data_IF_223904180898
#
_entry.id   IF_223904180898
#
_cell.length_a   1.000
_cell.length_b   1.000
_cell.length_c   1.000
_cell.angle_alpha   90.00
_cell.angle_beta   90.00
_cell.angle_gamma   90.00
#
_symmetry.space_group_name_H-M   'P 1'
#
loop_
_entity.id
_entity.type
_entity.pdbx_description
1 polymer ?
#
# COMPACT_ATOMS: atom_id res chain seq x y z
N UNK A 1 56.96 -44.42 -62.38
CA UNK A 1 57.30 -44.41 -60.94
C UNK A 1 55.68 -44.06 -60.79
N UNK A 2 55.11 -44.24 -59.36
CA UNK A 2 53.71 -44.58 -58.51
C UNK A 2 53.36 -43.43 -58.57
N UNK A 3 52.33 -42.89 -58.51
CA UNK A 3 51.44 -42.00 -57.51
C UNK A 3 50.59 -42.66 -56.92
N UNK A 4 50.01 -42.77 -55.46
CA UNK A 4 48.80 -43.97 -55.03
C UNK A 4 47.51 -42.71 -54.76
N UNK A 5 46.66 -43.93 -55.36
CA UNK A 5 45.59 -43.51 -55.17
C UNK A 5 44.85 -43.73 -53.60
N UNK A 6 44.51 -42.15 -53.20
CA UNK A 6 43.66 -42.47 -51.35
C UNK A 6 42.57 -42.39 -52.06
N UNK A 7 41.91 -43.54 -51.07
CA UNK A 7 40.40 -44.20 -51.35
C UNK A 7 40.05 -42.86 -49.89
N UNK A 8 38.84 -41.96 -50.45
CA UNK A 8 38.64 -41.53 -49.05
C UNK A 8 37.61 -42.68 -48.10
N UNK A 9 37.89 -42.38 -47.07
CA UNK A 9 37.28 -43.23 -45.76
C UNK A 9 35.91 -42.65 -45.04
N UNK A 10 34.94 -42.80 -45.70
CA UNK A 10 33.90 -42.61 -45.74
C UNK A 10 33.41 -42.69 -43.90
N UNK A 11 33.82 -42.28 -42.48
CA UNK A 11 33.33 -42.52 -41.49
C UNK A 11 31.88 -41.65 -41.53
N UNK A 12 30.99 -42.93 -41.64
CA UNK A 12 29.39 -42.60 -40.92
C UNK A 12 29.66 -42.06 -39.93
N UNK A 13 29.53 -40.58 -39.53
CA UNK A 13 29.27 -40.50 -37.88
C UNK A 13 27.20 -40.65 -37.58
N UNK A 14 26.94 -41.82 -37.19
CA UNK A 14 25.87 -42.16 -36.60
C UNK A 14 25.96 -40.97 -35.33
N UNK A 15 25.28 -39.92 -35.63
CA UNK A 15 24.55 -38.90 -34.88
C UNK A 15 23.55 -39.53 -34.17
N UNK A 16 24.21 -40.57 -33.07
CA UNK A 16 22.21 -40.62 -32.63
C UNK A 16 21.65 -39.59 -31.42
N UNK A 17 21.09 -38.78 -32.05
CA UNK A 17 19.81 -37.94 -31.89
C UNK A 17 19.34 -38.30 -30.64
N UNK A 18 19.73 -37.90 -29.51
CA UNK A 18 19.05 -38.70 -28.36
C UNK A 18 17.74 -37.54 -28.51
N UNK A 19 16.23 -38.00 -28.80
CA UNK A 19 15.50 -37.50 -28.64
C UNK A 19 15.51 -37.34 -27.18
N UNK A 20 15.64 -36.54 -26.69
CA UNK A 20 15.11 -36.30 -25.44
C UNK A 20 13.62 -36.57 -25.18
N UNK A 21 13.00 -37.37 -24.63
CA UNK A 21 11.61 -37.57 -24.63
C UNK A 21 11.29 -36.75 -23.95
N UNK A 22 10.55 -35.77 -24.01
CA UNK A 22 9.57 -35.01 -23.71
C UNK A 22 9.01 -35.17 -22.31
N UNK A 23 9.22 -35.37 -21.43
CA UNK A 23 8.56 -35.57 -19.89
C UNK A 23 7.27 -34.93 -20.07
N UNK A 24 6.46 -35.84 -19.62
CA UNK A 24 4.67 -34.86 -20.05
C UNK A 24 4.51 -34.44 -18.39
N UNK A 25 3.63 -33.41 -18.58
CA UNK A 25 3.74 -32.21 -17.45
C UNK A 25 2.96 -33.65 -16.51
N UNK A 26 3.47 -33.59 -14.99
CA UNK A 26 2.61 -34.07 -13.90
C UNK A 26 2.18 -33.24 -12.94
N UNK A 27 0.41 -33.74 -12.34
CA UNK A 27 0.56 -32.86 -11.56
C UNK A 27 0.80 -32.85 -10.49
N UNK A 28 1.03 -31.37 -9.45
CA UNK A 28 1.35 -31.08 -8.02
C UNK A 28 0.41 -31.33 -7.20
N UNK A 29 0.34 -31.99 -6.12
CA UNK A 29 -1.03 -32.09 -5.08
C UNK A 29 -0.57 -31.11 -4.20
N UNK A 30 -1.38 -30.00 -4.22
CA UNK A 30 -1.06 -28.74 -2.95
C UNK A 30 -2.22 -28.42 -2.57
N UNK A 31 -2.73 -28.76 -1.34
CA UNK A 31 -3.22 -28.10 -0.15
C UNK A 31 -3.06 -27.16 0.53
N UNK A 32 -3.92 -25.99 0.56
CA UNK A 32 -3.41 -24.91 1.26
C UNK A 32 -4.37 -23.88 1.43
N UNK A 33 -5.20 -22.88 2.72
CA UNK A 33 -5.84 -22.40 3.18
C UNK A 33 -5.87 -21.25 3.75
N UNK A 34 -6.39 -19.88 3.49
CA UNK A 34 -5.88 -18.80 4.06
C UNK A 34 -6.89 -18.81 5.09
N UNK A 35 -6.02 -18.62 6.60
CA UNK A 35 -6.48 -18.63 7.60
C UNK A 35 -6.53 -17.03 8.71
N UNK A 36 -5.68 -16.15 7.90
CA UNK A 36 -4.94 -15.51 8.60
C UNK A 36 -5.48 -14.10 7.96
N UNK A 37 -5.18 -12.96 8.34
CA UNK A 37 -5.52 -11.62 7.26
C UNK A 37 -4.46 -11.18 6.73
N UNK A 38 -4.24 -11.22 5.53
CA UNK A 38 -3.07 -11.14 5.11
C UNK A 38 -1.86 -9.51 5.28
N UNK A 39 -0.84 -9.89 4.70
CA UNK A 39 0.08 -8.43 4.91
C UNK A 39 -0.41 -7.60 4.22
N UNK A 40 -0.17 -6.57 4.31
CA UNK A 40 -0.67 -5.38 3.38
C UNK A 40 -2.51 -5.20 3.51
N UNK A 41 -3.04 -5.84 4.38
CA UNK A 41 -4.30 -5.71 3.93
C UNK A 41 -4.64 -5.44 5.50
N UNK A 42 -6.24 -5.62 6.15
CA UNK A 42 -7.13 -5.28 6.34
C UNK A 42 -7.73 -4.32 7.61
N UNK A 43 -8.53 -4.31 8.41
CA UNK A 43 -8.70 -2.88 9.24
C UNK A 43 -7.62 -2.59 10.29
N UNK A 44 -7.36 -1.05 9.98
CA UNK A 44 -5.82 -0.99 10.62
C UNK A 44 -6.23 -0.06 12.00
N UNK A 45 -5.59 -0.32 13.36
CA UNK A 45 -5.59 0.25 14.22
C UNK A 45 -4.65 1.47 14.71
N UNK A 46 -4.79 2.16 15.59
CA UNK A 46 -3.45 3.32 15.62
C UNK A 46 -2.67 2.65 16.68
N UNK A 47 -1.06 2.53 16.20
CA UNK A 47 -0.28 2.57 17.15
C UNK A 47 0.06 2.02 18.56
N UNK A 48 -0.41 2.92 19.28
CA UNK A 48 -0.73 3.44 20.34
C UNK A 48 -2.17 2.81 21.14
N UNK A 49 -2.98 2.22 19.82
CA UNK A 49 -4.53 1.52 20.58
C UNK A 49 -3.96 0.07 20.98
N UNK A 50 -4.15 0.12 22.71
CA UNK A 50 -3.87 -1.10 23.30
C UNK A 50 -4.21 -2.62 22.90
N UNK A 51 -5.48 -2.37 21.76
CA UNK A 51 -6.55 -3.93 21.37
C UNK A 51 -5.11 -4.64 19.98
N UNK A 52 -4.29 -3.38 19.62
CA UNK A 52 -3.23 -3.88 18.62
C UNK A 52 -2.43 -5.03 19.17
N UNK A 53 -2.10 -5.01 20.64
CA UNK A 53 -1.76 -5.91 21.43
C UNK A 53 -2.03 -7.10 21.93
N UNK A 54 -3.88 -7.24 21.94
CA UNK A 54 -4.88 -7.63 22.85
C UNK A 54 -5.10 -8.74 21.63
N UNK A 55 -5.28 -8.41 20.51
CA UNK A 55 -6.35 -9.03 19.57
C UNK A 55 -4.96 -9.01 17.80
N UNK A 56 -3.42 -9.63 17.93
CA UNK A 56 -2.90 -9.06 16.98
C UNK A 56 -3.30 -9.91 15.66
N UNK A 57 -3.93 -11.16 15.82
CA UNK A 57 -4.12 -11.61 15.04
C UNK A 57 -5.68 -11.53 14.28
N UNK A 58 -6.40 -10.49 14.36
CA UNK A 58 -7.39 -9.66 14.03
C UNK A 58 -6.97 -8.58 12.68
N UNK A 59 -5.84 -8.06 12.43
CA UNK A 59 -5.08 -6.94 11.94
C UNK A 59 -3.86 -7.63 11.26
N UNK A 60 -3.36 -7.07 10.24
CA UNK A 60 -2.20 -6.78 9.70
C UNK A 60 -1.30 -5.66 9.69
N UNK A 61 -2.22 -4.51 10.30
CA UNK A 61 -1.61 -2.89 9.80
C UNK A 61 -1.69 -1.90 10.75
N UNK A 62 -0.72 -1.46 11.64
CA UNK A 62 -1.33 -0.11 12.46
C UNK A 62 -0.69 1.05 11.27
N UNK A 63 -1.31 1.66 12.68
CA UNK A 63 -1.69 3.82 11.69
C UNK A 63 -0.69 4.31 12.69
N UNK A 64 0.12 5.20 12.05
CA UNK A 64 0.30 6.39 12.64
C UNK A 64 0.96 7.92 12.21
N UNK A 65 0.36 8.91 12.57
CA UNK A 65 0.37 10.16 12.35
C UNK A 65 1.24 10.53 12.75
N UNK A 66 2.84 11.31 11.75
CA UNK A 66 4.19 12.40 12.27
C UNK A 66 4.37 13.26 12.04
N UNK A 67 5.02 13.58 12.68
CA UNK A 67 5.36 15.14 12.71
C UNK A 67 6.49 14.86 11.97
N UNK A 68 7.05 16.28 10.81
CA UNK A 68 7.89 16.36 10.24
C UNK A 68 8.99 17.09 11.83
N UNK A 69 8.94 17.79 12.53
CA UNK A 69 9.71 17.76 13.71
C UNK A 69 9.72 16.65 14.49
N UNK A 70 8.91 15.65 14.15
CA UNK A 70 10.07 14.44 15.20
C UNK A 70 10.89 13.84 14.33
N UNK A 71 11.28 14.46 13.37
CA UNK A 71 12.68 13.77 12.45
C UNK A 71 13.65 14.88 12.24
N UNK A 72 13.26 16.22 12.17
CA UNK A 72 14.25 17.36 11.94
C UNK A 72 14.35 18.23 13.08
N UNK A 73 15.73 17.95 13.58
CA UNK A 73 15.83 18.81 15.00
C UNK A 73 16.22 19.74 14.63
N UNK A 74 16.34 20.26 15.69
CA UNK A 74 16.06 22.46 16.31
C UNK A 74 17.28 22.82 15.22
N UNK A 75 18.34 22.15 14.86
CA UNK A 75 19.67 22.26 14.27
C UNK A 75 19.41 22.18 12.91
N UNK A 76 18.56 21.37 12.33
CA UNK A 76 18.01 20.94 10.98
C UNK A 76 18.74 19.58 10.59
N UNK A 77 19.13 19.06 11.38
CA UNK A 77 20.05 17.29 11.48
C UNK A 77 18.54 16.48 11.43
N UNK A 78 18.76 15.67 9.80
CA UNK A 78 17.32 14.53 10.45
C UNK A 78 17.70 13.18 10.97
N UNK A 79 17.01 12.75 11.98
CA UNK A 79 16.99 11.94 12.63
C UNK A 79 15.80 11.02 13.15
N UNK A 80 15.61 10.41 12.40
CA UNK A 80 15.12 9.12 11.94
C UNK A 80 14.51 8.37 13.18
N UNK A 81 15.22 8.07 14.50
CA UNK A 81 15.23 6.83 15.27
C UNK A 81 13.83 6.88 15.45
N UNK A 82 13.07 7.78 16.06
CA UNK A 82 11.82 8.06 16.55
C UNK A 82 10.84 6.96 15.80
N UNK A 83 11.07 7.25 14.44
CA UNK A 83 9.94 6.79 13.35
C UNK A 83 10.52 5.20 13.55
N UNK A 84 11.93 4.35 13.31
CA UNK A 84 12.49 3.67 13.66
C UNK A 84 11.97 2.33 14.91
N UNK A 85 12.14 3.28 15.87
CA UNK A 85 11.47 2.82 17.10
C UNK A 85 9.78 2.12 17.24
N UNK A 86 9.48 2.75 16.25
CA UNK A 86 7.38 2.81 16.35
C UNK A 86 7.65 1.67 14.99
N UNK A 87 8.66 1.98 13.99
CA UNK A 87 8.69 0.34 13.04
C UNK A 87 8.99 -0.62 13.53
N UNK A 88 9.67 -0.75 14.24
CA UNK A 88 10.05 -1.95 15.57
C UNK A 88 9.07 -2.48 16.16
N UNK A 89 8.62 -1.15 16.55
CA UNK A 89 7.07 -1.83 17.90
C UNK A 89 5.85 -2.38 17.15
N UNK A 90 5.77 -1.56 16.22
CA UNK A 90 4.59 -2.20 15.04
C UNK A 90 4.93 -3.64 14.79
N UNK A 91 6.61 -3.93 14.11
CA UNK A 91 6.59 -4.76 13.60
C UNK A 91 6.99 -6.05 14.41
N UNK A 92 7.21 -6.07 16.04
CA UNK A 92 7.46 -6.89 17.38
C UNK A 92 6.25 -7.71 17.50
N UNK A 93 4.57 -6.80 16.55
CA UNK A 93 3.53 -7.30 17.15
C UNK A 93 2.60 -7.97 15.45
N UNK A 94 3.71 -8.24 14.93
CA UNK A 94 3.88 -8.97 13.64
C UNK A 94 2.91 -8.30 12.47
N UNK A 95 2.56 -6.61 12.35
CA UNK A 95 1.92 -5.61 11.61
C UNK A 95 3.06 -4.87 11.38
N UNK A 96 2.52 -4.23 9.90
CA UNK A 96 3.33 -3.34 9.12
C UNK A 96 2.84 -1.69 9.52
N UNK A 97 2.98 -0.88 8.92
CA UNK A 97 2.90 0.44 9.47
C UNK A 97 2.36 1.22 8.31
N UNK A 98 1.35 1.94 8.46
CA UNK A 98 0.54 3.22 7.59
C UNK A 98 1.13 4.49 8.09
N UNK A 99 2.00 4.96 7.29
CA UNK A 99 2.74 6.47 8.15
C UNK A 99 2.13 7.17 7.28
N UNK A 100 1.32 8.38 8.29
CA UNK A 100 0.97 9.52 7.78
C UNK A 100 1.78 10.86 8.49
N UNK A 101 2.53 11.54 7.36
CA UNK A 101 3.13 13.02 7.54
C UNK A 101 2.05 13.89 7.29
N UNK A 102 1.97 15.24 8.77
CA UNK A 102 1.12 16.01 8.73
C UNK A 102 1.82 17.13 9.05
N UNK A 103 1.41 18.49 8.03
CA UNK A 103 2.11 19.82 9.04
C UNK A 103 1.11 20.48 9.98
N UNK A 104 -0.17 20.59 9.36
CA UNK A 104 -1.39 21.18 10.26
C UNK A 104 -2.14 19.88 10.67
N UNK A 105 -2.67 20.24 12.06
CA UNK A 105 -3.81 19.46 13.07
C UNK A 105 -4.35 20.55 13.53
N UNK A 106 -5.68 20.06 13.43
CA UNK A 106 -6.86 20.98 14.18
C UNK A 106 -6.67 20.64 15.69
N UNK A 107 -6.73 22.04 17.00
CA UNK A 107 -6.03 22.41 17.50
C UNK A 107 -4.51 22.58 18.05
N UNK A 108 -3.99 22.40 17.27
CA UNK A 108 -2.51 22.17 17.69
C UNK A 108 -1.77 23.25 16.87
N UNK A 109 -0.10 23.31 17.46
CA UNK A 109 0.83 24.38 16.37
C UNK A 109 1.29 23.37 14.95
N UNK A 110 1.88 23.87 14.39
CA UNK A 110 2.80 23.43 13.10
C UNK A 110 3.53 21.84 13.68
N UNK A 111 3.84 20.86 12.79
CA UNK A 111 4.73 19.91 12.97
C UNK A 111 6.15 20.68 11.88
N UNK A 112 6.17 21.84 11.21
CA UNK A 112 7.11 22.34 10.41
C UNK A 112 8.46 22.38 11.34
N UNK A 113 9.58 21.87 11.13
CA UNK A 113 10.58 21.67 11.88
C UNK A 113 11.07 23.19 12.21
N UNK A 114 11.85 23.35 13.84
CA UNK A 114 11.75 24.37 14.61
C UNK A 114 13.07 25.50 13.40
N UNK A 115 14.06 24.84 12.84
CA UNK A 115 14.72 25.56 11.93
C UNK A 115 13.98 26.20 10.98
N UNK A 116 13.30 25.90 10.32
CA UNK A 116 12.48 26.95 9.41
C UNK A 116 11.55 27.42 10.40
N UNK A 117 10.67 27.12 11.11
CA UNK A 117 9.53 28.18 12.20
C UNK A 117 10.82 29.52 13.15
N UNK A 118 11.71 29.27 13.47
CA UNK A 118 12.74 30.30 13.83
C UNK A 118 12.81 31.59 12.37
N UNK A 119 13.00 31.42 10.93
CA UNK A 119 13.58 31.61 10.10
C UNK A 119 12.85 33.36 10.07
N UNK A 120 13.31 34.11 9.90
CA UNK A 120 12.93 35.72 10.03
C UNK A 120 11.94 35.89 9.14
N UNK A 121 11.93 35.44 7.70
CA UNK A 121 10.73 34.99 6.53
C UNK A 121 9.74 33.93 6.40
N UNK A 122 9.76 33.40 7.85
CA UNK A 122 8.19 32.85 7.99
C UNK A 122 7.64 33.13 8.90
N UNK A 123 6.20 33.26 8.68
CA UNK A 123 5.40 33.35 9.23
C UNK A 123 3.77 32.90 9.38
N UNK A 124 3.85 32.30 10.36
CA UNK A 124 2.36 31.18 10.45
C UNK A 124 1.26 31.77 10.53
N UNK A 125 -0.03 31.75 10.38
CA UNK A 125 -1.51 32.14 10.57
C UNK A 125 -1.89 31.31 11.79
N UNK A 126 -2.28 32.14 12.61
CA UNK A 126 -3.27 31.43 13.41
C UNK A 126 -4.20 31.11 13.56
N UNK A 127 -5.02 30.76 13.17
CA UNK A 127 -6.79 30.74 13.30
C UNK A 127 -7.67 30.08 13.72
N UNK A 128 -8.86 29.92 13.82
CA UNK A 128 -10.05 28.96 14.37
C UNK A 128 -10.39 28.10 13.13
N UNK A 129 -10.17 26.24 13.69
CA UNK A 129 -10.99 25.54 13.17
C UNK A 129 -11.46 24.77 14.19
N UNK A 130 -12.56 24.15 13.94
CA UNK A 130 -13.77 23.14 14.69
C UNK A 130 -13.46 23.69 16.28
N UNK A 131 -13.79 25.15 16.15
CA UNK A 131 -13.66 25.97 17.25
C UNK A 131 -12.30 25.86 17.90
N UNK A 132 -11.21 25.57 17.83
CA UNK A 132 -9.79 25.10 18.59
C UNK A 132 -9.10 26.09 17.28
N UNK A 133 -8.07 26.32 18.50
CA UNK A 133 -6.96 27.30 18.08
C UNK A 133 -6.01 26.61 17.66
N UNK A 134 -5.73 27.21 15.91
CA UNK A 134 -5.27 25.85 15.38
C UNK A 134 -3.60 27.03 14.20
N UNK A 135 -2.78 26.50 13.93
CA UNK A 135 -1.66 27.18 13.43
C UNK A 135 -1.80 26.09 11.49
N UNK A 136 -1.37 27.28 10.76
CA UNK A 136 -1.39 26.81 9.79
C UNK A 136 -0.23 27.50 8.89
N UNK A 137 0.36 26.12 8.15
CA UNK A 137 1.96 26.89 7.53
C UNK A 137 2.39 28.04 6.33
N UNK A 138 3.14 28.41 6.41
CA UNK A 138 3.60 29.65 5.81
C UNK A 138 3.77 29.23 4.49
N UNK A 139 3.33 28.55 3.35
CA UNK A 139 3.22 27.70 2.11
C UNK A 139 3.53 28.96 0.72
N UNK A 140 3.99 30.75 1.16
CA UNK A 140 4.99 31.16 0.98
C UNK A 140 6.54 31.50 0.79
N UNK A 141 6.93 30.78 2.54
CA UNK A 141 8.05 30.78 2.36
C UNK A 141 8.53 29.21 1.91
N UNK A 142 9.98 29.64 0.56
CA UNK A 142 10.52 28.89 -0.13
C UNK A 142 11.20 28.07 0.99
N UNK A 143 11.92 27.82 2.13
CA UNK A 143 12.54 26.81 2.72
C UNK A 143 11.32 25.82 3.37
N UNK A 144 10.18 26.24 3.62
CA UNK A 144 9.02 25.19 3.66
C UNK A 144 8.88 24.14 2.63
N UNK A 145 8.66 24.69 1.47
CA UNK A 145 8.21 24.12 0.18
C UNK A 145 9.52 23.64 -0.47
N UNK A 146 11.23 23.74 0.09
CA UNK A 146 12.05 23.09 -0.43
C UNK A 146 12.22 21.88 0.83
N UNK A 147 12.32 22.32 1.93
CA UNK A 147 12.39 21.14 2.96
C UNK A 147 11.02 19.84 2.91
N UNK A 148 9.86 20.11 2.16
CA UNK A 148 9.25 19.42 1.87
C UNK A 148 9.54 18.07 1.06
N UNK A 149 10.61 18.63 -0.23
CA UNK A 149 10.42 17.63 -1.39
C UNK A 149 12.02 16.93 -0.70
N UNK A 150 13.09 17.69 0.20
CA UNK A 150 14.35 17.18 0.68
C UNK A 150 13.69 16.56 1.55
N UNK A 151 12.88 16.36 2.38
CA UNK A 151 12.72 15.75 4.05
C UNK A 151 11.69 13.88 2.36
N UNK A 152 11.17 14.12 1.31
CA UNK A 152 10.95 12.79 1.17
C UNK A 152 11.73 12.33 0.08
N UNK A 153 12.89 13.08 -0.17
CA UNK A 153 13.91 12.69 -1.07
C UNK A 153 14.66 11.72 0.31
N UNK A 154 15.14 12.39 1.24
CA UNK A 154 15.62 11.26 2.33
C UNK A 154 14.95 10.19 2.75
N UNK A 155 13.83 10.52 3.34
CA UNK A 155 12.48 9.43 3.54
C UNK A 155 12.57 8.35 2.72
N UNK A 156 12.69 8.64 1.41
CA UNK A 156 12.28 7.76 0.28
C UNK A 156 13.78 7.13 0.23
N UNK A 157 14.77 7.53 0.20
CA UNK A 157 16.17 6.40 0.42
C UNK A 157 16.67 6.02 1.27
N UNK A 158 15.94 5.94 2.47
CA UNK A 158 15.86 5.17 3.42
C UNK A 158 14.63 4.18 3.60
N UNK A 159 13.44 4.61 3.43
CA UNK A 159 12.56 3.87 3.51
C UNK A 159 11.56 3.19 2.46
N UNK A 160 12.22 3.53 0.98
CA UNK A 160 11.64 2.81 0.22
C UNK A 160 10.90 1.54 -0.09
N UNK A 161 11.94 0.53 0.32
CA UNK A 161 12.12 -1.02 0.91
C UNK A 161 12.13 -1.45 1.96
N UNK A 162 11.89 -0.34 2.97
CA UNK A 162 11.41 -0.85 3.82
C UNK A 162 10.53 -1.94 4.15
N UNK A 163 10.18 -3.13 4.75
CA UNK A 163 9.16 -3.99 4.80
C UNK A 163 8.45 -3.92 5.94
N UNK A 164 9.20 -2.97 6.87
CA UNK A 164 7.89 -2.68 8.16
C UNK A 164 7.04 -1.45 7.62
N UNK A 165 7.28 -0.84 6.26
CA UNK A 165 6.08 0.07 6.37
C UNK A 165 4.95 -0.73 4.86
N UNK A 166 4.12 -0.31 5.33
CA UNK A 166 3.04 -1.03 4.20
C UNK A 166 2.94 -0.16 3.21
N UNK A 167 2.12 1.09 4.20
CA UNK A 167 1.90 2.02 3.13
C UNK A 167 1.88 3.60 4.24
N UNK A 168 2.24 4.62 2.85
CA UNK A 168 3.04 5.89 2.72
C UNK A 168 1.31 7.04 2.39
N UNK A 169 0.60 7.51 3.90
CA UNK A 169 0.04 8.60 3.31
C UNK A 169 0.68 10.30 3.44
N UNK A 170 0.03 11.14 2.27
CA UNK A 170 1.03 12.55 2.64
C UNK A 170 -0.37 13.76 2.32
N UNK A 171 0.68 14.99 1.96
CA UNK A 171 -0.53 15.84 1.85
C UNK A 171 -0.23 17.27 2.14
N UNK A 172 -1.62 17.88 2.05
CA UNK A 172 -1.70 19.28 2.60
C UNK A 172 -2.67 19.48 3.32
N UNK A 173 -2.96 20.74 3.78
CA UNK A 173 -4.15 21.30 4.92
C UNK A 173 -3.76 20.24 6.10
N UNK A 174 -5.10 20.27 6.76
CA UNK A 174 -5.52 19.81 8.38
C UNK A 174 -5.17 18.10 8.14
N UNK A 175 -4.60 17.43 8.65
CA UNK A 175 -4.60 16.27 8.60
C UNK A 175 -3.99 16.09 7.78
N UNK A 176 -3.11 16.44 6.59
CA UNK A 176 -2.50 16.26 5.51
C UNK A 176 -3.78 15.64 4.00
N UNK A 177 -4.87 16.50 4.25
CA UNK A 177 -6.28 15.27 4.14
C UNK A 177 -6.55 16.83 2.32
N UNK A 178 -5.72 17.56 2.05
CA UNK A 178 -5.62 18.43 1.31
C UNK A 178 -7.06 19.76 1.59
N UNK A 179 -7.58 19.78 2.85
CA UNK A 179 -8.54 21.02 2.62
C UNK A 179 -8.14 21.14 3.97
N UNK A 180 -8.71 22.67 4.27
CA UNK A 180 -8.73 23.52 5.42
C UNK A 180 -9.97 24.07 5.67
N UNK A 181 -11.22 22.97 5.74
CA UNK A 181 -12.36 22.96 6.58
C UNK A 181 -12.72 24.54 6.78
N UNK A 182 -12.60 25.04 7.61
CA UNK A 182 -12.81 26.26 8.82
C UNK A 182 -11.89 27.59 8.59
N UNK A 183 -10.44 27.13 8.11
CA UNK A 183 -10.03 28.50 7.26
C UNK A 183 -9.03 28.76 8.42
N UNK A 184 -8.12 29.76 7.91
CA UNK A 184 -8.42 30.97 6.77
C UNK A 184 -7.79 29.93 5.16
N UNK A 185 -8.07 29.63 5.00
CA UNK A 185 -7.92 29.13 3.20
C UNK A 185 -7.41 30.17 1.94
N UNK A 186 -5.57 30.13 1.46
CA UNK A 186 -5.26 31.18 1.31
C UNK A 186 -4.31 30.43 0.52
N UNK A 187 -4.80 30.20 -0.80
CA UNK A 187 -3.80 29.25 -1.76
C UNK A 187 -2.48 30.63 -1.76
N UNK A 188 -1.55 29.53 -1.58
CA UNK A 188 0.11 30.23 -1.90
C UNK A 188 0.97 31.07 -0.28
N UNK A 189 -0.28 30.57 0.79
CA UNK A 189 -0.27 31.65 1.93
C UNK A 189 -0.63 30.14 2.89
N UNK A 190 -1.56 30.28 3.36
CA UNK A 190 -1.49 29.18 4.31
C UNK A 190 -2.26 27.16 3.49
N UNK A 191 -2.73 27.93 2.67
CA UNK A 191 -2.58 26.77 1.95
C UNK A 191 -0.93 26.28 0.68
N UNK A 192 -0.58 25.33 -0.05
CA UNK A 192 0.32 25.63 -1.46
C UNK A 192 -0.19 25.65 -2.42
N UNK A 193 0.09 26.67 -3.55
CA UNK A 193 -0.21 27.17 -4.69
C UNK A 193 -0.51 25.87 -5.54
N UNK A 194 -1.05 25.51 -6.51
CA UNK A 194 -1.28 24.49 -7.65
C UNK A 194 -0.32 24.06 -8.36
N UNK A 195 0.77 25.06 -8.85
CA UNK A 195 1.70 25.05 -9.36
C UNK A 195 3.01 24.14 -7.89
N UNK A 196 3.38 24.24 -6.81
CA UNK A 196 4.08 23.55 -5.79
C UNK A 196 3.42 22.50 -5.87
N UNK A 197 1.82 22.37 -5.67
CA UNK A 197 1.40 20.95 -5.58
C UNK A 197 1.73 19.97 -6.49
N UNK A 198 1.50 20.16 -7.75
CA UNK A 198 1.78 19.84 -9.02
C UNK A 198 3.72 19.54 -9.03
N UNK A 199 4.15 20.53 -8.19
CA UNK A 199 5.95 19.93 -7.95
C UNK A 199 6.13 18.89 -7.69
N UNK A 200 5.21 18.72 -6.05
CA UNK A 200 5.02 17.48 -5.35
C UNK A 200 5.17 16.43 -5.76
N UNK A 201 4.05 16.46 -5.97
CA UNK A 201 3.25 15.17 -6.65
C UNK A 201 4.46 14.40 -7.57
N UNK A 202 4.72 15.37 -8.32
CA UNK A 202 5.77 14.99 -8.96
C UNK A 202 6.92 14.33 -8.66
N UNK A 203 7.33 14.76 -7.67
CA UNK A 203 8.61 14.69 -6.80
C UNK A 203 8.47 13.17 -6.13
N UNK A 204 7.02 13.59 -4.95
CA UNK A 204 6.84 11.94 -5.10
C UNK A 204 6.97 10.84 -5.73
N UNK A 205 6.58 10.93 -6.81
CA UNK A 205 6.76 9.91 -7.84
C UNK A 205 7.58 9.70 -8.25
N UNK A 206 8.75 10.16 -8.37
CA UNK A 206 10.51 10.09 -8.83
C UNK A 206 10.94 9.03 -7.70
N UNK A 207 10.57 9.76 -6.36
CA UNK A 207 11.01 9.32 -5.33
C UNK A 207 10.97 8.14 -4.86
N UNK A 208 9.38 7.61 -5.19
CA UNK A 208 8.98 5.80 -4.54
C UNK A 208 8.70 5.18 -5.56
N UNK A 209 9.64 4.28 -5.99
CA UNK A 209 9.42 3.01 -6.45
C UNK A 209 8.25 1.63 -6.10
N UNK A 210 9.23 1.53 -4.61
CA UNK A 210 8.36 0.06 -4.45
C UNK A 210 7.35 0.30 -3.53
N UNK A 211 7.65 1.49 -2.43
CA UNK A 211 6.50 2.02 -1.39
C UNK A 211 5.44 2.71 -1.65
N UNK A 212 4.09 2.14 -1.99
CA UNK A 212 2.68 2.71 -2.22
C UNK A 212 2.45 3.98 -1.20
N UNK A 213 2.05 5.04 -1.65
CA UNK A 213 2.06 6.29 -1.52
C UNK A 213 0.46 6.54 -1.41
N UNK A 214 0.12 7.28 -1.11
CA UNK A 214 -1.55 7.89 -1.28
C UNK A 214 -1.68 9.21 -0.87
N UNK A 215 -2.75 9.86 -1.42
CA UNK A 215 -3.25 11.46 -0.89
C UNK A 215 -4.53 11.04 -0.62
N UNK A 216 -5.23 12.40 0.04
CA UNK A 216 -6.59 11.81 0.47
C UNK A 216 -7.68 12.37 -1.11
N UNK A 217 -8.90 11.65 -0.94
CA UNK A 217 -9.35 12.21 -2.10
C UNK A 217 -10.10 13.66 -2.00
N UNK A 218 -9.90 14.47 -1.31
CA UNK A 218 -10.36 15.50 -1.11
C UNK A 218 -9.67 16.35 -2.20
N UNK A 219 -7.97 15.80 -2.53
CA UNK A 219 -7.86 15.99 -3.98
C UNK A 219 -8.30 16.13 -5.06
N UNK A 220 -9.28 16.12 -5.20
CA UNK A 220 -10.66 16.05 -6.46
C UNK A 220 -10.90 16.71 -6.32
N UNK A 221 -11.15 18.32 -5.37
CA UNK A 221 -11.21 19.38 -5.30
C UNK A 221 -10.60 20.49 -6.16
N UNK A 222 -11.50 20.88 -7.11
CA UNK A 222 -10.65 22.22 -7.97
C UNK A 222 -10.31 23.06 -7.99
N UNK A 223 -11.26 23.52 -6.42
CA UNK A 223 -11.12 24.97 -5.77
C UNK A 223 -9.00 25.27 -5.37
N UNK A 224 -8.56 23.86 -4.68
CA UNK A 224 -7.65 23.55 -3.87
C UNK A 224 -6.83 23.06 -5.46
N UNK A 225 -7.11 22.04 -5.74
CA UNK A 225 -5.88 21.35 -6.44
C UNK A 225 -5.99 21.57 -8.29
N UNK A 226 -5.12 20.85 -8.74
CA UNK A 226 -4.36 20.91 -10.08
C UNK A 226 -4.72 19.54 -10.15
N UNK A 227 -5.56 18.84 -9.97
CA UNK A 227 -5.60 17.30 -10.62
C UNK A 227 -6.64 17.11 -11.57
N UNK A 228 -8.35 17.82 -11.00
CA UNK A 228 -9.26 17.65 -12.16
C UNK A 228 -8.96 17.71 -13.21
N UNK A 229 -8.98 16.93 -14.81
CA UNK A 229 -8.82 17.25 -15.57
C UNK A 229 -7.29 17.53 -16.06
N UNK A 230 -6.76 16.52 -14.89
CA UNK A 230 -5.01 16.95 -15.46
C UNK A 230 -4.39 15.49 -15.56
N UNK A 231 -4.31 15.11 -16.60
CA UNK A 231 -4.03 13.54 -17.06
C UNK A 231 -2.51 13.37 -17.08
N UNK A 232 -1.59 13.75 -16.81
CA UNK A 232 -0.36 13.81 -16.31
C UNK A 232 -0.47 13.32 -15.21
N UNK A 233 -0.53 14.68 -14.17
CA UNK A 233 -0.51 14.53 -12.93
C UNK A 233 -1.49 13.24 -12.65
N UNK A 234 -2.94 12.86 -13.16
CA UNK A 234 -3.52 11.92 -12.84
C UNK A 234 -2.55 10.70 -12.96
N UNK A 235 -1.56 10.62 -14.00
CA UNK A 235 -1.19 9.20 -14.09
C UNK A 235 -0.01 8.54 -13.26
N UNK A 236 0.45 10.07 -12.08
CA UNK A 236 1.04 9.29 -11.23
C UNK A 236 1.17 8.51 -10.36
N UNK A 237 2.06 8.07 -10.27
CA UNK A 237 1.66 6.26 -8.97
C UNK A 237 1.38 6.72 -7.49
N UNK A 238 0.46 7.97 -7.30
CA UNK A 238 -0.27 8.02 -6.24
C UNK A 238 -1.62 7.18 -6.05
N UNK A 239 -1.85 6.59 -4.47
CA UNK A 239 -2.75 5.74 -4.41
C UNK A 239 -3.65 6.55 -3.60
N UNK A 240 -5.31 6.27 -3.05
CA UNK A 240 -5.97 7.48 -2.12
C UNK A 240 -6.82 6.79 -1.32
N UNK A 241 -6.67 7.39 -0.08
CA UNK A 241 -7.68 7.34 0.83
C UNK A 241 -8.66 8.48 1.24
N UNK A 242 -9.64 7.94 2.18
CA UNK A 242 -11.33 8.23 2.29
C UNK A 242 -10.98 8.33 3.74
N UNK A 243 -11.49 9.92 4.60
CA UNK A 243 -11.18 9.29 6.29
C UNK A 243 -12.78 9.70 6.68
N UNK A 244 -13.69 9.59 5.46
CA UNK A 244 -15.27 9.58 5.90
C UNK A 244 -15.56 8.64 5.09
N UNK A 245 -15.19 7.88 4.96
CA UNK A 245 -15.52 6.45 4.14
C UNK A 245 -16.90 5.45 5.15
N UNK A 246 -17.89 5.30 4.69
CA UNK A 246 -19.29 5.08 4.56
C UNK A 246 -20.15 6.24 4.83
N UNK A 247 -19.67 7.03 5.07
CA UNK A 247 -20.21 8.45 5.42
C UNK A 247 -21.85 8.49 4.77
N UNK A 248 -22.97 8.94 5.28
CA UNK A 248 -24.36 9.51 4.41
C UNK A 248 -23.72 9.74 3.29
N UNK A 249 -23.39 11.30 2.83
CA UNK A 249 -22.76 11.69 1.71
C UNK A 249 -22.28 11.24 0.70
N UNK A 250 -21.55 9.39 1.05
CA UNK A 250 -20.54 8.88 0.44
C UNK A 250 -20.80 8.82 -0.99
N UNK A 251 -22.04 8.25 -1.49
CA UNK A 251 -22.75 7.82 -2.92
C UNK A 251 -22.64 9.47 -3.99
N UNK A 252 -22.83 10.68 -3.08
CA UNK A 252 -23.02 11.95 -3.82
C UNK A 252 -21.53 12.57 -3.48
N UNK A 253 -20.48 12.58 -2.42
CA UNK A 253 -19.58 13.08 -2.40
C UNK A 253 -18.36 12.24 -2.67
N UNK A 254 -17.90 11.46 -2.00
CA UNK A 254 -16.61 10.99 -1.64
C UNK A 254 -16.62 10.22 -3.19
N UNK A 255 -17.89 9.44 -3.54
CA UNK A 255 -17.97 8.45 -4.73
C UNK A 255 -17.78 9.28 -5.65
N UNK A 256 -17.90 10.22 -6.01
CA UNK A 256 -17.73 11.13 -7.15
C UNK A 256 -15.94 11.98 -7.36
N UNK A 257 -15.27 12.02 -5.87
CA UNK A 257 -14.14 12.54 -5.95
C UNK A 257 -13.55 11.16 -5.92
N UNK A 258 -13.73 9.83 -5.71
CA UNK A 258 -12.73 8.82 -6.68
C UNK A 258 -13.13 8.59 -7.86
N UNK A 259 -13.97 8.95 -8.22
CA UNK A 259 -14.15 8.78 -9.57
C UNK A 259 -13.03 9.82 -10.18
N UNK A 260 -13.27 11.26 -9.90
CA UNK A 260 -12.04 12.59 -10.53
C UNK A 260 -10.62 11.65 -10.70
N UNK A 261 -10.35 11.55 -9.32
CA UNK A 261 -9.34 11.09 -9.38
C UNK A 261 -8.73 9.84 -9.86
N UNK A 262 -9.50 9.03 -10.83
CA UNK A 262 -9.15 8.37 -12.17
C UNK A 262 -10.26 6.88 -10.96
N UNK A 263 -11.21 6.25 -11.47
CA UNK A 263 -11.48 4.94 -10.89
C UNK A 263 -11.07 3.62 -11.04
N UNK A 264 -10.23 3.74 -12.24
CA UNK A 264 -9.28 2.34 -12.38
C UNK A 264 -8.46 2.53 -11.51
N UNK A 265 -7.51 3.46 -10.74
CA UNK A 265 -6.52 4.08 -9.66
C UNK A 265 -6.06 2.58 -9.03
N UNK A 266 -7.32 2.00 -8.44
CA UNK A 266 -6.79 0.96 -8.08
C UNK A 266 -6.12 -0.07 -8.28
N UNK A 267 -6.30 -0.55 -9.74
CA UNK A 267 -5.66 -1.67 -10.21
C UNK A 267 -3.84 -1.14 -10.28
N UNK A 268 -3.56 -0.37 -9.92
CA UNK A 268 -2.05 0.09 -9.95
C UNK A 268 -1.64 0.77 -8.17
N UNK A 269 -2.37 1.30 -7.74
CA UNK A 269 -2.48 2.01 -6.61
C UNK A 269 -3.04 2.04 -5.43
N UNK A 270 -3.12 1.52 -3.85
CA UNK A 270 -4.15 1.26 -2.98
C UNK A 270 -5.01 2.19 -2.80
N UNK A 271 -6.40 1.67 -2.42
CA UNK A 271 -7.64 2.62 -1.79
C UNK A 271 -7.46 2.63 -0.33
N UNK A 272 -7.15 3.28 0.18
CA UNK A 272 -7.42 2.61 1.66
C UNK A 272 -8.33 4.37 2.54
N UNK A 273 -8.40 4.75 3.78
CA UNK A 273 -9.09 5.37 4.58
C UNK A 273 -9.24 5.09 6.06
N UNK A 274 -10.29 5.50 6.37
CA UNK A 274 -10.22 5.36 7.53
C UNK A 274 -12.02 5.93 7.97
N UNK A 275 -12.90 4.73 8.46
CA UNK A 275 -14.78 5.07 8.37
C UNK A 275 -14.64 6.28 8.98
N UNK A 276 -15.83 6.78 8.75
CA UNK A 276 -16.75 8.37 9.00
C UNK A 276 -16.89 8.56 10.45
N UNK A 277 -15.80 9.61 10.96
CA UNK A 277 -16.38 9.93 12.16
C UNK A 277 -17.34 11.47 12.45
N UNK A 278 -18.13 11.48 11.15
CA UNK A 278 -19.15 12.11 11.03
C UNK A 278 -20.56 12.22 12.41
N UNK A 279 -20.30 11.29 12.79
CA UNK A 279 -21.48 11.25 13.90
C UNK A 279 -21.46 9.66 14.50
N UNK A 280 -21.79 9.51 15.26
CA UNK A 280 -21.73 8.50 16.00
C UNK A 280 -22.40 6.84 15.54
N UNK A 281 -23.45 7.25 15.04
CA UNK A 281 -23.88 5.99 14.39
C UNK A 281 -22.82 5.56 13.24
N UNK A 282 -22.32 5.69 12.62
CA UNK A 282 -21.25 5.95 11.48
C UNK A 282 -19.97 4.79 11.94
N UNK A 283 -19.65 5.39 13.35
CA UNK A 283 -18.42 4.58 13.71
C UNK A 283 -19.03 3.21 14.36
N UNK A 284 -20.09 3.24 15.12
CA UNK A 284 -20.89 2.24 15.69
C UNK A 284 -21.24 1.18 14.45
N UNK A 285 -21.48 1.79 13.76
CA UNK A 285 -22.12 0.55 12.86
C UNK A 285 -21.56 0.03 11.45
N UNK A 286 -20.48 0.72 11.63
CA UNK A 286 -19.19 0.45 10.00
C UNK A 286 -19.32 -0.57 9.70
N UNK A 287 -18.89 -1.45 10.79
CA UNK A 287 -18.72 -3.19 10.44
C UNK A 287 -20.07 -4.26 10.77
N UNK A 288 -21.05 -3.54 10.77
CA UNK A 288 -22.37 -4.44 11.27
C UNK A 288 -22.77 -4.69 9.93
N UNK A 289 -23.61 -5.77 9.33
CA UNK A 289 -23.99 -6.38 8.78
C UNK A 289 -24.63 -5.84 7.28
N UNK A 290 -25.48 -4.44 7.94
CA UNK A 290 -25.61 -3.41 6.28
C UNK A 290 -25.20 -2.15 6.56
N UNK A 291 -24.38 -1.71 7.51
CA UNK A 291 -23.53 -0.84 7.59
C UNK A 291 -23.95 0.38 8.20
N UNK A 292 -23.25 1.40 8.32
CA UNK A 292 -24.08 2.99 8.94
C UNK A 292 -25.08 3.39 8.11
N UNK A 293 -25.06 3.53 6.96
CA UNK A 293 -26.18 3.99 5.77
C UNK A 293 -26.15 3.20 4.77
N UNK A 294 -26.73 1.84 5.20
CA UNK A 294 -27.30 0.61 4.30
C UNK A 294 -26.00 -0.05 3.21
N UNK A 295 -25.27 0.12 3.44
CA UNK A 295 -24.26 -0.93 2.42
C UNK A 295 -23.07 -1.46 3.47
N UNK A 296 -23.02 -2.29 3.54
CA UNK A 296 -21.69 -3.52 4.53
C UNK A 296 -20.71 -3.07 3.75
N UNK A 297 -19.41 -3.16 4.85
CA UNK A 297 -18.64 -3.14 4.69
C UNK A 297 -17.71 -3.64 3.78
N UNK A 298 -18.28 -5.25 3.09
CA UNK A 298 -17.55 -6.00 2.63
C UNK A 298 -17.80 -5.82 1.28
N UNK A 299 -19.14 -4.81 1.13
CA UNK A 299 -19.49 -4.74 -0.39
C UNK A 299 -19.02 -3.30 -0.73
N UNK A 300 -18.44 -2.21 -0.15
CA UNK A 300 -18.15 -1.03 0.02
C UNK A 300 -16.48 -1.53 -0.55
N UNK A 301 -16.25 -2.37 0.24
CA UNK A 301 -14.61 -2.77 0.37
C UNK A 301 -14.28 -3.10 -1.24
N UNK A 302 -15.48 -4.17 -1.91
CA UNK A 302 -15.49 -4.43 -2.88
C UNK A 302 -15.77 -3.53 -4.41
N UNK A 303 -16.44 -2.51 -3.85
CA UNK A 303 -16.92 -1.44 -4.72
C UNK A 303 -15.92 -0.49 -4.97
N UNK A 304 -15.06 -0.31 -3.94
CA UNK A 304 -14.12 0.76 -4.36
C UNK A 304 -12.85 0.63 -4.00
N UNK A 305 -12.65 -1.44 -4.41
CA UNK A 305 -11.08 -1.96 -3.87
C UNK A 305 -10.48 -1.72 -3.07
N UNK A 306 -10.89 -1.43 -1.65
CA UNK A 306 -10.45 -1.56 -0.59
C UNK A 306 -9.10 -2.52 -0.34
N UNK A 307 -8.06 -1.79 0.08
CA UNK A 307 -6.55 -2.28 0.56
C UNK A 307 -6.82 -2.88 2.06
N UNK A 308 -6.83 -1.28 2.75
CA UNK A 308 -6.74 -1.22 3.96
C UNK A 308 -7.94 -0.09 4.58
N UNK A 309 -7.97 -0.08 5.99
CA UNK A 309 -9.17 0.55 6.37
C UNK A 309 -8.67 0.99 7.48
N UNK A 310 -8.80 1.87 8.45
CA UNK A 310 -8.13 2.44 9.35
C UNK A 310 -10.00 2.57 10.03
N UNK A 311 -10.12 1.44 11.23
CA UNK A 311 -11.15 1.16 12.32
C UNK A 311 -10.52 1.24 13.08
N UNK A 312 -10.00 2.01 14.23
CA UNK A 312 -9.38 2.21 15.15
C UNK A 312 -10.58 2.33 16.48
N UNK A 313 -11.56 2.79 16.46
CA UNK A 313 -13.03 2.65 17.67
C UNK A 313 -13.71 0.84 17.15
N UNK A 314 -13.38 0.51 16.22
CA UNK A 314 -13.98 -0.35 16.03
C UNK A 314 -14.08 -1.68 17.37
N UNK A 315 -12.32 -1.96 18.00
CA UNK A 315 -12.93 -3.05 18.84
C UNK A 315 -13.27 -2.19 20.05
N UNK A 316 -14.53 -1.11 20.00
CA UNK A 316 -15.68 -0.67 21.09
C UNK A 316 -16.65 -1.32 20.76
N UNK A 317 -16.80 -1.42 19.27
CA UNK A 317 -18.11 -2.17 19.05
C UNK A 317 -18.47 -3.30 18.11
N UNK A 318 -16.73 -3.83 17.93
CA UNK A 318 -16.97 -5.22 17.80
C UNK A 318 -16.21 -6.24 18.32
N UNK A 319 -15.94 -7.90 18.21
CA UNK A 319 -15.35 -8.36 18.85
C UNK A 319 -14.18 -8.29 17.61
N UNK A 320 -12.92 -9.15 18.13
CA UNK A 320 -12.13 -9.14 17.28
C UNK A 320 -11.82 -10.35 16.13
N UNK A 321 -13.15 -11.36 15.93
CA UNK A 321 -13.54 -11.88 15.39
C UNK A 321 -13.73 -11.39 14.22
N UNK A 322 -14.88 -10.61 14.59
CA UNK A 322 -15.65 -9.85 13.43
C UNK A 322 -14.75 -8.49 12.64
N UNK A 323 -13.68 -8.22 13.26
CA UNK A 323 -12.73 -7.15 13.08
C UNK A 323 -11.72 -8.36 11.93
N UNK A 324 -11.39 -9.92 12.36
CA UNK A 324 -10.75 -10.42 11.56
C UNK A 324 -11.44 -11.01 10.04
N UNK A 325 -13.14 -11.19 10.58
CA UNK A 325 -13.10 -10.97 9.24
C UNK A 325 -13.37 -9.95 8.34
N UNK A 326 -13.56 -8.94 9.02
CA UNK A 326 -13.71 -7.83 7.86
C UNK A 326 -12.27 -7.30 7.29
N UNK A 327 -11.24 -7.54 7.94
CA UNK A 327 -9.88 -8.02 7.68
C UNK A 327 -9.52 -8.22 6.65
N UNK A 328 -10.18 -10.11 6.39
CA UNK A 328 -10.10 -10.82 5.70
C UNK A 328 -10.50 -10.41 4.22
N UNK A 329 -11.58 -9.06 3.97
CA UNK A 329 -12.61 -8.89 3.08
C UNK A 329 -11.78 -8.18 2.28
N UNK A 330 -10.61 -7.46 3.01
CA UNK A 330 -10.07 -6.43 1.75
C UNK A 330 -8.97 -7.32 1.32
N UNK A 331 -8.51 -6.07 0.39
CA UNK A 331 -7.00 -6.44 -0.65
C UNK A 331 -7.08 -7.51 -1.31
N UNK A 332 -5.88 -8.26 -1.48
CA UNK A 332 -5.35 -9.78 -2.61
C UNK A 332 -6.25 -10.49 -1.12
N UNK A 333 -6.39 -11.90 -2.45
CA UNK A 333 -6.86 -13.15 -1.96
C UNK A 333 -6.20 -14.29 -3.06
N UNK A 334 -5.25 -15.05 -2.83
CA UNK A 334 -4.68 -15.69 -3.60
C UNK A 334 -5.42 -16.90 -3.56
N UNK A 335 -5.97 -17.89 -5.15
CA UNK A 335 -5.97 -19.21 -5.06
C UNK A 335 -5.37 -20.01 -6.30
N UNK A 336 -4.26 -20.70 -5.87
CA UNK A 336 -3.59 -21.52 -7.11
C UNK A 336 -5.15 -22.93 -7.89
N UNK A 337 -5.47 -22.53 -8.98
CA UNK A 337 -6.53 -23.76 -9.56
C UNK A 337 -5.73 -24.93 -10.43
N UNK A 338 -4.25 -24.64 -10.51
CA UNK A 338 -3.69 -25.73 -11.23
C UNK A 338 -2.18 -25.71 -10.78
N UNK A 339 -1.85 -26.69 -10.95
CA UNK A 339 -0.19 -27.15 -10.26
C UNK A 339 -0.03 -28.22 -11.10
N UNK A 340 1.26 -27.97 -12.05
CA UNK A 340 1.68 -28.96 -12.42
C UNK A 340 3.56 -28.73 -12.73
N UNK A 341 4.15 -30.18 -12.85
CA UNK A 341 5.86 -29.74 -13.46
C UNK A 341 5.82 -30.58 -14.68
N UNK A 342 7.18 -30.43 -15.41
CA UNK A 342 7.60 -30.89 -16.07
C UNK A 342 8.85 -30.63 -16.48
N UNK A 343 9.65 -32.20 -15.83
CA UNK A 343 11.12 -32.03 -15.59
C UNK A 343 11.29 -31.88 -14.73
N UNK A 344 12.19 -30.70 -14.33
CA UNK A 344 12.00 -29.65 -12.64
C UNK A 344 11.34 -27.91 -12.95
N UNK A 345 10.54 -27.79 -14.18
CA UNK A 345 10.08 -26.75 -14.37
C UNK A 345 8.58 -26.67 -13.14
N UNK A 346 8.38 -26.40 -12.35
CA UNK A 346 6.66 -26.01 -11.79
C UNK A 346 6.07 -25.08 -12.20
N UNK A 347 4.70 -25.25 -13.02
CA UNK A 347 3.48 -23.95 -13.79
C UNK A 347 2.72 -24.22 -12.45
N UNK A 348 2.31 -23.10 -11.99
CA UNK A 348 1.16 -22.73 -11.20
C UNK A 348 -0.10 -21.64 -12.04
N UNK A 349 -1.01 -21.93 -11.96
CA UNK A 349 -2.40 -20.92 -12.31
C UNK A 349 -2.67 -20.67 -11.25
N UNK A 350 -2.03 -18.89 -11.09
CA UNK A 350 -3.18 -18.07 -9.82
C UNK A 350 -4.08 -17.40 -10.55
N UNK A 351 -5.05 -17.12 -9.03
CA UNK A 351 -6.13 -16.27 -9.78
C UNK A 351 -6.28 -15.57 -8.16
N UNK A 352 -6.39 -14.19 -8.33
CA UNK A 352 -6.56 -12.97 -7.21
C UNK A 352 -8.19 -13.01 -7.29
N UNK A 353 -8.89 -14.15 -6.02
CA UNK A 353 -10.57 -13.42 -6.03
C UNK A 353 -10.45 -12.75 -4.59
N UNK A 354 -9.62 -11.34 -4.23
CA UNK A 354 -9.84 -10.28 -3.64
C UNK A 354 -10.04 -9.53 -4.42
N UNK A 355 -10.37 -8.36 -3.42
CA UNK A 355 -11.13 -7.13 -3.97
C UNK A 355 -10.35 -5.97 -4.44
N UNK A 356 -8.95 -6.04 -4.27
CA UNK A 356 -7.54 -5.33 -4.37
C UNK A 356 -6.43 -6.07 -4.76
N UNK A 357 -5.57 -5.56 -5.96
CA UNK A 357 -3.71 -6.40 -6.22
C UNK A 357 -3.18 -6.46 -4.93
N UNK A 358 -2.34 -7.08 -4.78
CA UNK A 358 -1.04 -6.73 -4.20
C UNK A 358 -0.58 -5.37 -4.74
N UNK A 359 -0.03 -4.22 -4.27
CA UNK A 359 1.22 -3.61 -4.53
C UNK A 359 3.01 -3.37 -4.67
N UNK A 360 2.88 -4.69 -4.02
CA UNK A 360 4.55 -5.12 -3.54
C UNK A 360 4.78 -6.22 -4.70
N UNK A 361 6.43 -6.31 -4.91
CA UNK A 361 6.03 -7.56 -5.41
C UNK A 361 6.07 -8.67 -4.56
N UNK A 362 5.58 -9.71 -5.27
CA UNK A 362 5.17 -11.00 -4.51
C UNK A 362 5.37 -12.16 -5.53
N UNK A 363 5.99 -13.73 -5.13
CA UNK A 363 6.86 -14.44 -6.28
C UNK A 363 6.23 -15.37 -5.67
N UNK A 364 5.58 -16.46 -6.62
CA UNK A 364 5.31 -18.25 -5.91
C UNK A 364 7.16 -18.71 -5.72
N UNK A 365 7.11 -19.80 -5.08
CA UNK A 365 8.28 -19.78 -5.14
C UNK A 365 8.13 -21.63 -4.43
N UNK A 366 9.27 -22.68 -4.93
CA UNK A 366 9.41 -23.36 -4.38
C UNK A 366 10.66 -23.87 -3.62
N UNK A 367 10.72 -23.56 -2.39
CA UNK A 367 11.63 -24.22 -1.38
C UNK A 367 12.36 -22.23 -2.02
N UNK A 368 13.74 -22.54 -2.54
CA UNK A 368 14.05 -21.32 -2.23
C UNK A 368 14.23 -20.10 -3.70
N UNK A 369 13.72 -21.05 -4.91
CA UNK A 369 13.56 -20.67 -5.99
C UNK A 369 12.30 -20.07 -5.98
N UNK A 370 12.16 -18.66 -6.40
CA UNK A 370 11.40 -17.69 -6.69
C UNK A 370 10.68 -17.99 -8.57
N UNK A 371 9.37 -17.67 -8.46
CA UNK A 371 8.79 -17.53 -9.95
C UNK A 371 9.50 -16.06 -10.59
N UNK A 372 10.03 -16.05 -12.12
CA UNK A 372 9.87 -14.89 -12.84
C UNK A 372 8.77 -14.10 -12.76
N UNK A 373 7.60 -14.16 -12.47
CA UNK A 373 6.62 -14.07 -12.72
C UNK A 373 5.73 -13.12 -10.93
N UNK A 374 5.97 -11.98 -11.23
CA UNK A 374 5.55 -11.28 -9.93
C UNK A 374 4.04 -11.63 -9.84
N UNK A 375 3.30 -11.42 -8.74
CA UNK A 375 1.68 -11.32 -7.99
C UNK A 375 1.10 -9.82 -8.05
N UNK A 376 2.32 -8.75 -8.15
CA UNK A 376 2.18 -7.57 -8.35
C UNK A 376 1.10 -7.25 -9.34
N UNK A 377 -0.03 -6.52 -8.92
CA UNK A 377 -0.70 -5.80 -10.35
C UNK A 377 -1.51 -6.90 -10.47
N UNK A 378 -2.05 -8.40 -9.92
CA UNK A 378 -2.84 -9.07 -10.46
C UNK A 378 -4.12 -8.64 -10.11
N UNK A 379 -5.11 -8.38 -10.74
CA UNK A 379 -6.28 -7.91 -10.64
C UNK A 379 -7.31 -9.22 -9.93
N UNK A 380 -8.13 -8.94 -9.03
CA UNK A 380 -9.46 -9.02 -8.62
C UNK A 380 -9.97 -10.09 -10.42
N UNK A 381 -10.33 -11.37 -9.85
CA UNK A 381 -10.88 -12.21 -11.10
C UNK A 381 -9.30 -12.84 -12.29
N UNK A 382 -8.70 -11.61 -12.06
CA UNK A 382 -7.60 -12.37 -13.31
C UNK A 382 -6.53 -13.44 -12.74
N UNK A 383 -6.09 -14.35 -13.49
CA UNK A 383 -5.57 -15.54 -13.47
C UNK A 383 -4.10 -15.40 -14.41
N UNK A 384 -3.20 -15.94 -13.87
CA UNK A 384 -1.70 -15.79 -14.45
C UNK A 384 -0.72 -17.19 -13.88
N UNK A 385 0.20 -17.57 -15.36
CA UNK A 385 1.12 -18.28 -15.22
C UNK A 385 2.15 -17.39 -14.30
N UNK A 386 2.36 -18.63 -13.40
CA UNK A 386 3.72 -18.55 -12.09
C UNK A 386 4.56 -19.59 -12.58
N UNK A 387 5.90 -19.81 -13.26
CA UNK A 387 6.96 -20.61 -13.50
C UNK A 387 8.52 -20.42 -12.62
N UNK A 388 8.71 -21.67 -11.64
CA UNK A 388 9.62 -21.82 -11.03
C UNK A 388 10.55 -22.74 -11.47
N UNK A 389 11.41 -22.72 -12.08
CA UNK A 389 12.51 -23.31 -12.68
C UNK A 389 13.33 -24.09 -12.04
N UNK A 390 13.85 -25.58 -11.92
CA UNK A 390 14.67 -25.88 -11.29
C UNK A 390 14.27 -26.59 -10.07
N UNK A 391 12.88 -26.69 -9.63
CA UNK A 391 11.94 -27.02 -8.92
C UNK A 391 12.49 -29.25 -8.06
N UNK A 392 12.84 -29.23 -7.62
CA UNK A 392 13.05 -30.73 -6.96
C UNK A 392 11.98 -31.15 -6.36
N UNK A 393 11.73 -32.84 -6.26
CA UNK A 393 10.56 -33.20 -5.16
C UNK A 393 10.72 -32.83 -3.93
N UNK A 394 11.59 -32.40 -3.04
CA UNK A 394 11.54 -32.17 -1.76
C UNK A 394 11.37 -30.35 -2.05
N UNK A 395 11.52 -29.66 -3.15
CA UNK A 395 11.05 -28.37 -2.95
C UNK A 395 9.58 -28.28 -3.41
N UNK A 396 8.89 -28.89 -3.92
CA UNK A 396 7.18 -28.76 -4.02
C UNK A 396 6.99 -29.39 -2.83
N UNK A 397 6.91 -29.96 -2.01
CA UNK A 397 6.54 -29.71 -0.63
C UNK A 397 6.70 -28.49 0.18
N UNK A 398 6.97 -27.68 -0.31
CA UNK A 398 7.48 -26.33 0.13
C UNK A 398 6.88 -25.20 -0.58
N UNK A 399 5.91 -25.33 -1.56
CA UNK A 399 5.08 -23.99 -2.26
C UNK A 399 4.95 -23.09 -1.57
N UNK A 400 5.28 -21.96 -1.33
CA UNK A 400 5.34 -20.71 -1.17
C UNK A 400 5.17 -19.41 -1.70
N UNK A 401 4.37 -18.24 -1.52
CA UNK A 401 4.93 -17.03 -1.91
C UNK A 401 5.79 -16.24 -0.80
N UNK A 402 6.94 -15.56 -1.39
CA UNK A 402 7.67 -15.00 -1.19
C UNK A 402 7.48 -13.18 -1.10
N UNK A 403 7.76 -12.37 -0.72
CA UNK A 403 7.98 -10.75 -0.79
C UNK A 403 8.78 -10.61 0.16
N UNK A 404 9.92 -9.44 -0.10
CA UNK A 404 10.69 -9.00 0.45
C UNK A 404 10.10 -7.80 1.10
N UNK A 405 8.85 -7.30 1.00
CA UNK A 405 8.35 -6.13 1.10
C UNK A 405 7.64 -6.53 2.86
N UNK A 406 7.67 -8.00 3.07
CA UNK A 406 6.91 -8.56 4.23
C UNK A 406 7.54 -8.52 5.49
N UNK A 407 7.07 -8.68 6.61
CA UNK A 407 8.32 -8.96 7.82
C UNK A 407 8.51 -10.58 7.69
N UNK A 408 9.55 -11.35 8.29
CA UNK A 408 10.06 -12.24 8.38
C UNK A 408 9.41 -13.03 9.05
N UNK A 409 8.36 -12.52 10.17
CA UNK A 409 7.34 -13.26 10.60
C UNK A 409 6.14 -13.51 10.29
N UNK A 410 5.84 -12.48 8.85
CA UNK A 410 4.58 -12.91 8.10
C UNK A 410 4.69 -13.86 6.80
N UNK A 411 3.59 -14.48 6.63
CA UNK A 411 3.36 -15.27 5.02
C UNK A 411 2.25 -14.80 4.68
N UNK A 412 2.74 -14.59 3.63
CA UNK A 412 1.33 -14.58 1.96
C UNK A 412 0.62 -16.05 2.03
N UNK A 413 -0.29 -15.96 2.63
CA UNK A 413 -1.46 -17.47 2.21
C UNK A 413 -2.18 -17.65 0.93
N UNK A 414 -2.27 -18.66 0.50
CA UNK A 414 -3.02 -18.73 -0.84
C UNK A 414 -4.01 -20.11 -0.61
N UNK A 415 -5.05 -20.24 -1.27
CA UNK A 415 -6.10 -21.31 -0.85
C UNK A 415 -5.56 -21.98 -2.63
N UNK A 416 -5.59 -23.61 -1.58
CA UNK A 416 -5.40 -24.56 -3.31
C UNK A 416 -6.23 -25.75 -2.46
N UNK A 417 -6.84 -26.83 -3.34
CA UNK A 417 -6.89 -28.26 -3.23
C UNK A 417 -7.01 -29.08 -4.49
N UNK A 418 -6.17 -28.81 -4.67
CA UNK A 418 -5.31 -29.81 -5.62
C UNK A 418 -4.65 -31.22 -5.18
N UNK A 419 -5.30 -32.15 -5.77
CA UNK A 419 -5.18 -34.00 -5.68
C UNK A 419 -4.11 -34.23 -6.12
#
# INVERSE_FOLDING_TARGET
MPLPRLLPLIIALSTLASSSIGQDPRPVPLKSRITQVQPMTGIVLWSDNSNAAKSPEAIALEYRYCGYNEVVSADGQYDFTKVDEILDQIASRNHQAVLRFYFCYVGKETTVPDVIRKRPDYDETVGTSERKKTHFCDWSNKALQDFMLDFYTRFAKRYDNDRRIAFLQTGFGLWAEFHIYDGPNEMGKTFPTKQYQAKFLRHMDSQFNNLPWSISIDAADSDYTPLEDNADLLSLRFGVFDDSFLCKPHPKENAVNWKTLDSNRWKRQPSGGEFSYYNNKDQKNALRPDGPNGVSFEEAAKQFHISYMIGNDQPRFQPAERIKSASMATGYRFRVSAAQIKGDDLTLHVTNDGVAPIYRDAFFAAGEKRSTTSLRGLLPGETIECSVAGASDRDLQQISIQSDAILPTQTIQFDSDLR
#
